data_IF_688703898577
#
_entry.id   IF_688703898577
#
_cell.length_a   1.000
_cell.length_b   1.000
_cell.length_c   1.000
_cell.angle_alpha   90.00
_cell.angle_beta   90.00
_cell.angle_gamma   90.00
#
_symmetry.space_group_name_H-M   'P 1'
#
loop_
_entity.id
_entity.type
_entity.pdbx_description
1 polymer ?
#
# COMPACT_ATOMS: atom_id res chain seq x y z
N UNK A 1 19.19 -7.50 16.12
CA UNK A 1 17.76 -6.14 15.55
C UNK A 1 17.91 -4.88 14.95
N UNK A 2 17.61 -4.58 13.85
CA UNK A 2 17.23 -3.33 13.73
C UNK A 2 16.38 -2.81 14.73
N UNK A 3 17.43 -1.24 14.89
CA UNK A 3 16.21 -0.23 16.43
C UNK A 3 14.75 -0.17 15.22
N UNK A 4 13.99 -0.57 15.46
CA UNK A 4 12.71 0.59 14.43
C UNK A 4 12.49 1.69 14.99
N UNK A 5 13.06 2.44 16.20
CA UNK A 5 13.43 3.40 16.42
C UNK A 5 13.81 4.68 15.10
N UNK A 6 14.92 3.92 14.62
CA UNK A 6 15.72 4.72 13.73
C UNK A 6 14.51 4.83 12.48
N UNK A 7 13.56 4.40 12.29
CA UNK A 7 12.43 4.10 11.43
C UNK A 7 11.49 5.40 12.13
N UNK A 8 11.95 6.18 13.07
CA UNK A 8 10.36 6.77 13.55
C UNK A 8 11.10 8.74 13.91
N UNK A 9 10.47 9.33 13.18
CA UNK A 9 11.25 10.82 12.91
C UNK A 9 11.05 11.51 14.45
N UNK A 10 11.07 12.39 15.11
CA UNK A 10 10.85 13.16 16.13
C UNK A 10 10.01 14.65 16.01
N UNK A 11 10.10 14.76 14.32
CA UNK A 11 9.82 15.86 14.08
C UNK A 11 7.99 16.15 13.55
N UNK A 12 7.43 16.86 14.12
CA UNK A 12 5.60 17.08 13.81
C UNK A 12 5.45 17.84 12.42
N UNK A 13 4.78 16.67 11.59
CA UNK A 13 4.45 17.44 10.04
C UNK A 13 3.16 18.20 10.68
N UNK A 14 2.67 18.62 9.69
CA UNK A 14 1.39 19.52 9.84
C UNK A 14 0.38 19.14 8.78
N UNK A 15 -0.72 19.02 9.23
CA UNK A 15 -1.74 18.52 7.54
C UNK A 15 -2.69 19.10 7.79
N UNK A 16 -2.96 20.40 7.11
CA UNK A 16 -4.38 21.10 6.91
C UNK A 16 -5.46 20.38 6.77
N UNK A 17 -6.15 20.17 7.94
CA UNK A 17 -7.89 19.39 7.93
C UNK A 17 -8.89 19.29 6.83
N UNK A 18 -8.36 20.75 5.84
CA UNK A 18 -9.14 20.57 4.81
C UNK A 18 -8.67 19.34 3.65
N UNK A 19 -7.12 19.81 3.34
CA UNK A 19 -6.58 18.62 2.40
C UNK A 19 -6.84 16.96 2.90
N UNK A 20 -6.87 17.13 4.18
CA UNK A 20 -6.86 15.63 4.99
C UNK A 20 -8.23 14.86 4.45
N UNK A 21 -9.24 15.63 4.44
CA UNK A 21 -10.43 15.43 4.36
C UNK A 21 -11.04 15.58 2.76
N UNK A 22 -10.08 16.04 2.12
CA UNK A 22 -10.17 15.36 0.37
C UNK A 22 -9.56 14.08 -0.01
N UNK A 23 -8.32 14.05 0.81
CA UNK A 23 -7.55 12.83 0.74
C UNK A 23 -8.74 11.63 1.41
N UNK A 24 -9.22 11.44 2.42
CA UNK A 24 -10.31 11.10 2.56
C UNK A 24 -11.31 10.62 1.79
N UNK A 25 -12.11 11.55 1.37
CA UNK A 25 -13.49 11.46 0.01
C UNK A 25 -12.24 10.76 -1.06
N UNK A 26 -11.26 10.64 -1.55
CA UNK A 26 -10.78 9.60 -2.82
C UNK A 26 -10.64 8.42 -1.96
N UNK A 27 -9.77 8.27 -1.24
CA UNK A 27 -9.72 6.59 -0.46
C UNK A 27 -11.40 6.18 -0.67
N UNK A 28 -12.11 7.03 0.08
CA UNK A 28 -13.63 6.21 -0.17
C UNK A 28 -14.03 6.15 -1.96
N UNK A 29 -13.73 7.26 -2.42
CA UNK A 29 -14.11 6.82 -3.88
C UNK A 29 -13.67 5.98 -4.44
N UNK A 30 -12.35 5.15 -4.46
CA UNK A 30 -11.65 4.01 -4.69
C UNK A 30 -12.45 3.30 -4.42
N UNK A 31 -12.79 3.45 -3.26
CA UNK A 31 -13.08 2.05 -2.75
C UNK A 31 -14.30 1.77 -3.22
N UNK A 32 -15.45 2.74 -3.30
CA UNK A 32 -16.64 2.23 -4.30
C UNK A 32 -16.69 1.92 -5.65
N UNK A 33 -15.28 3.15 -6.59
CA UNK A 33 -14.91 2.42 -7.83
C UNK A 33 -14.53 1.40 -8.04
N UNK A 34 -13.50 0.48 -6.87
CA UNK A 34 -13.32 -0.72 -7.40
C UNK A 34 -14.70 -2.01 -6.85
N UNK A 35 -15.79 -1.08 -6.49
CA UNK A 35 -17.24 -2.34 -6.22
C UNK A 35 -17.79 -1.95 -7.79
N UNK A 36 -17.75 -0.89 -8.43
CA UNK A 36 -18.42 -0.95 -9.48
C UNK A 36 -18.33 -1.66 -10.63
N UNK A 37 -19.19 -2.64 -11.13
CA UNK A 37 -18.85 -3.88 -12.27
C UNK A 37 -18.19 -3.41 -13.09
N UNK A 38 -18.45 -2.17 -14.09
CA UNK A 38 -18.25 -1.71 -15.03
C UNK A 38 -16.29 -1.37 -15.02
N UNK A 39 -16.23 -0.86 -13.51
CA UNK A 39 -14.51 -0.97 -13.65
C UNK A 39 -14.06 -1.93 -13.41
N UNK A 40 -14.65 -2.97 -12.60
CA UNK A 40 -14.09 -4.62 -12.86
C UNK A 40 -13.74 -4.87 -14.01
N UNK A 41 -15.22 -4.90 -14.88
CA UNK A 41 -14.85 -5.36 -16.28
C UNK A 41 -14.18 -5.12 -17.11
N UNK A 42 -13.31 -3.67 -17.10
CA UNK A 42 -12.80 -2.53 -17.94
C UNK A 42 -11.35 -3.40 -17.26
N UNK A 43 -11.47 -3.91 -16.06
CA UNK A 43 -9.62 -4.13 -15.59
C UNK A 43 -9.32 -5.39 -15.53
N UNK A 44 -10.19 -6.39 -14.88
CA UNK A 44 -10.28 -7.87 -15.27
C UNK A 44 -9.36 -7.97 -16.69
N UNK A 45 -9.71 -8.01 -17.68
CA UNK A 45 -8.96 -8.44 -18.79
C UNK A 45 -7.02 -8.16 -18.91
N UNK A 46 -7.04 -6.90 -18.02
CA UNK A 46 -5.51 -6.37 -18.17
C UNK A 46 -4.43 -6.84 -16.96
N UNK A 47 -4.99 -7.62 -16.11
CA UNK A 47 -4.67 -8.32 -14.79
C UNK A 47 -4.01 -10.19 -14.98
N UNK A 48 -3.17 -10.21 -14.59
CA UNK A 48 -3.29 -11.89 -14.44
C UNK A 48 -4.56 -12.59 -13.83
N UNK A 49 -4.29 -14.36 -13.97
CA UNK A 49 -5.41 -14.78 -13.36
C UNK A 49 -5.66 -15.00 -11.81
N UNK A 50 -4.98 -14.77 -11.30
CA UNK A 50 -4.69 -14.47 -9.63
C UNK A 50 -5.43 -13.26 -9.62
N UNK A 51 -5.28 -12.36 -10.29
CA UNK A 51 -6.37 -11.14 -9.68
C UNK A 51 -7.77 -11.08 -10.67
N UNK A 52 -7.77 -11.84 -11.20
CA UNK A 52 -9.24 -11.98 -11.86
C UNK A 52 -10.10 -12.70 -11.41
N UNK A 53 -9.60 -13.92 -10.17
CA UNK A 53 -10.37 -14.59 -8.97
C UNK A 53 -10.93 -13.61 -7.74
N UNK A 54 -12.40 -12.84 -7.72
CA UNK A 54 -12.69 -12.58 -6.66
C UNK A 54 -13.06 -13.39 -5.45
N UNK A 55 -11.87 -13.28 -4.34
CA UNK A 55 -11.87 -14.30 -3.19
C UNK A 55 -13.18 -13.68 -2.59
N UNK A 56 -14.17 -12.71 -2.88
CA UNK A 56 -14.99 -12.58 -1.86
C UNK A 56 -15.02 -12.06 -0.13
N UNK A 57 -13.79 -11.27 -0.01
CA UNK A 57 -13.42 -10.65 0.46
C UNK A 57 -12.57 -9.36 0.20
N UNK A 58 -12.06 -8.68 0.95
CA UNK A 58 -11.29 -7.08 0.57
C UNK A 58 -9.47 -7.35 0.29
N UNK A 59 -9.13 -6.20 1.27
CA UNK A 59 -7.71 -6.15 2.21
C UNK A 59 -7.28 -5.66 3.03
N UNK A 60 -6.76 -6.37 4.07
CA UNK A 60 -5.97 -5.27 5.19
C UNK A 60 -4.89 -4.54 4.99
N UNK A 61 -5.33 -3.42 5.53
CA UNK A 61 -3.69 -2.42 5.83
C UNK A 61 -3.68 -2.01 4.33
N UNK A 62 -4.50 -1.39 3.68
CA UNK A 62 -4.64 -0.77 2.36
C UNK A 62 -3.42 0.48 2.60
N UNK A 63 -2.66 1.48 1.71
CA UNK A 63 -1.84 2.50 1.81
C UNK A 63 -2.15 3.30 0.72
N UNK A 64 -2.48 4.13 1.27
CA UNK A 64 -2.88 5.59 0.16
C UNK A 64 -2.19 6.86 0.38
N UNK A 65 -0.77 6.99 -0.43
CA UNK A 65 0.72 7.94 -0.28
C UNK A 65 -0.05 9.27 -1.16
N UNK A 66 0.26 10.61 -0.69
CA UNK A 66 -0.03 11.65 -0.92
C UNK A 66 0.89 12.74 -1.17
N UNK A 67 1.14 13.59 -1.82
CA UNK A 67 1.82 14.82 -1.53
C UNK A 67 1.37 15.83 -1.86
N UNK A 68 1.49 16.58 -0.77
CA UNK A 68 0.84 18.19 -0.80
C UNK A 68 1.85 18.91 -1.57
N UNK A 69 0.70 19.87 -2.85
CA UNK A 69 1.45 20.72 -3.55
C UNK A 69 1.20 21.87 -3.03
N UNK A 70 1.44 22.86 -3.96
CA UNK A 70 0.92 24.38 -3.94
C UNK A 70 -0.57 24.29 -4.38
N UNK A 71 -0.97 22.80 -5.17
CA UNK A 71 -2.47 23.24 -5.73
C UNK A 71 -3.69 21.89 -4.85
N UNK A 72 -2.53 21.30 -3.68
CA UNK A 72 -3.56 21.00 -2.86
C UNK A 72 -2.82 19.43 -2.85
N UNK A 73 -3.61 17.82 -2.21
CA UNK A 73 -2.93 17.06 -2.36
C UNK A 73 -2.94 16.28 -3.47
N UNK A 74 -2.24 15.41 -3.89
CA UNK A 74 -1.85 15.09 -4.91
C UNK A 74 -1.65 13.31 -4.44
N UNK A 75 -2.51 12.42 -5.03
CA UNK A 75 -2.19 10.80 -4.77
C UNK A 75 -1.09 10.54 -5.32
N UNK A 76 -0.40 10.05 -4.93
CA UNK A 76 1.21 9.48 -5.65
C UNK A 76 1.01 7.80 -6.00
N UNK A 77 0.33 6.79 -4.55
CA UNK A 77 -0.07 5.37 -4.97
C UNK A 77 -0.55 5.02 -4.25
N UNK A 78 -1.17 4.19 -4.33
CA UNK A 78 -2.00 2.94 -3.61
C UNK A 78 -0.99 1.43 -3.13
N UNK A 79 -1.35 1.46 -2.21
CA UNK A 79 -0.20 -0.03 -1.81
C UNK A 79 -1.01 -1.17 -1.01
N UNK A 80 -1.02 -2.03 -1.77
CA UNK A 80 -1.49 -3.14 -0.65
C UNK A 80 -0.38 -3.37 0.37
N UNK A 81 -0.57 -4.06 1.32
CA UNK A 81 0.03 -4.45 2.45
C UNK A 81 1.02 -3.16 2.61
N UNK A 82 0.83 -2.15 3.54
CA UNK A 82 1.46 -0.87 4.03
C UNK A 82 1.68 -1.32 4.87
N UNK A 83 2.79 -1.87 4.97
CA UNK A 83 3.88 -1.51 6.46
C UNK A 83 4.00 -0.27 7.20
N UNK A 84 4.32 -0.08 8.51
CA UNK A 84 4.92 0.52 9.21
C UNK A 84 3.28 1.64 10.07
N UNK A 85 2.45 0.79 10.40
CA UNK A 85 1.20 1.52 10.83
C UNK A 85 1.46 1.14 12.06
N UNK A 86 1.99 0.37 12.97
CA UNK A 86 2.33 0.78 14.32
C UNK A 86 3.60 1.93 14.46
N UNK A 87 4.55 1.79 13.55
CA UNK A 87 5.89 2.78 13.81
C UNK A 87 5.00 4.06 13.68
N UNK A 88 4.20 4.25 12.74
CA UNK A 88 3.64 5.91 12.24
C UNK A 88 2.51 5.91 13.96
N UNK A 89 2.74 5.39 14.75
CA UNK A 89 1.54 5.02 15.74
C UNK A 89 2.55 5.70 16.82
N UNK A 90 3.59 4.68 16.91
CA UNK A 90 4.96 5.22 17.80
C UNK A 90 5.31 6.41 17.01
N UNK A 91 5.28 6.96 16.38
CA UNK A 91 6.29 8.50 16.21
C UNK A 91 5.02 9.85 17.07
N UNK A 92 3.52 8.87 17.23
CA UNK A 92 2.54 10.15 18.01
C UNK A 92 3.06 9.65 19.35
N UNK A 93 3.59 8.58 20.16
CA UNK A 93 3.41 8.12 21.11
C UNK A 93 4.79 7.46 21.41
N UNK A 94 6.17 8.44 21.69
CA UNK A 94 7.08 7.84 21.74
C UNK A 94 7.78 7.33 23.31
N UNK A 95 8.27 6.35 23.29
CA UNK A 95 8.20 5.59 24.21
C UNK A 95 7.57 4.26 24.71
N UNK A 96 6.36 4.23 23.88
CA UNK A 96 5.45 2.79 23.76
C UNK A 96 6.28 1.51 23.45
N UNK A 97 5.97 0.70 24.01
CA UNK A 97 6.83 -0.53 23.33
C UNK A 97 6.09 -1.03 22.25
N UNK A 98 6.73 -1.85 21.08
CA UNK A 98 5.94 -1.98 19.63
C UNK A 98 6.00 -3.84 20.27
N UNK A 99 5.11 -3.46 21.55
CA UNK A 99 4.26 -4.93 21.30
C UNK A 99 2.72 -4.94 21.66
N UNK A 100 2.13 -5.77 21.91
CA UNK A 100 0.53 -5.72 22.02
C UNK A 100 0.21 -4.67 23.55
N UNK A 101 0.66 -5.38 24.48
CA UNK A 101 0.64 -4.87 25.80
C UNK A 101 0.76 -3.37 25.52
N UNK A 102 1.72 -2.34 24.70
CA UNK A 102 1.79 -1.53 24.31
C UNK A 102 1.07 -0.94 23.62
N UNK A 103 -0.11 -1.02 22.97
CA UNK A 103 -1.07 -0.84 22.31
C UNK A 103 -2.07 -0.42 22.95
N UNK A 104 -2.91 0.98 22.47
CA UNK A 104 -4.12 1.27 23.11
C UNK A 104 -4.96 0.51 22.58
N UNK A 105 -5.93 0.20 23.70
CA UNK A 105 -7.36 -1.15 22.78
C UNK A 105 -7.94 -0.76 21.88
N UNK A 106 -8.37 1.00 22.27
CA UNK A 106 -8.80 1.11 20.30
C UNK A 106 -8.12 0.68 19.19
N UNK A 107 -7.06 1.31 19.22
CA UNK A 107 -6.24 0.35 17.89
C UNK A 107 -6.32 -0.78 17.65
N UNK A 108 -5.52 -0.99 18.85
CA UNK A 108 -6.00 -3.02 18.71
C UNK A 108 -7.35 -3.43 18.53
N UNK A 109 -8.46 -3.10 18.36
CA UNK A 109 -9.79 -3.79 17.57
C UNK A 109 -10.12 -2.95 16.52
N UNK A 110 -9.94 -1.93 16.33
CA UNK A 110 -9.97 -1.78 15.08
C UNK A 110 -8.67 -2.30 14.12
N UNK A 111 -7.94 -2.56 14.46
CA UNK A 111 -6.84 -3.66 13.60
C UNK A 111 -7.61 -5.02 13.63
N UNK A 112 -7.73 -5.34 14.89
CA UNK A 112 -8.25 -6.63 14.42
C UNK A 112 -9.95 -7.00 14.00
N UNK A 113 -10.32 -5.66 13.90
CA UNK A 113 -11.54 -5.99 13.03
C UNK A 113 -11.70 -5.87 11.48
N UNK A 114 -10.43 -5.38 11.37
CA UNK A 114 -10.20 -5.48 9.97
C UNK A 114 -10.11 -7.22 9.70
N UNK A 115 -8.89 -7.82 10.45
CA UNK A 115 -8.54 -9.10 10.01
C UNK A 115 -9.98 -10.06 10.39
N UNK A 116 -11.07 -9.72 11.24
CA UNK A 116 -12.10 -10.48 11.20
C UNK A 116 -13.29 -10.29 10.22
N UNK A 117 -13.27 -8.91 9.64
CA UNK A 117 -14.05 -8.65 8.38
C UNK A 117 -13.78 -9.32 7.68
N UNK A 118 -12.58 -9.69 6.97
CA UNK A 118 -11.62 -10.17 6.35
C UNK A 118 -12.17 -11.64 6.31
N UNK A 119 -11.77 -12.42 7.28
CA UNK A 119 -12.24 -14.05 7.42
C UNK A 119 -13.94 -14.39 7.87
N UNK A 120 -14.29 -13.41 7.75
CA UNK A 120 -15.85 -13.30 7.92
C UNK A 120 -16.36 -13.34 6.35
N UNK A 121 -15.99 -12.15 5.78
CA UNK A 121 -16.18 -12.26 4.36
C UNK A 121 -15.82 -14.00 3.43
N UNK A 122 -14.90 -14.03 4.02
CA UNK A 122 -13.79 -15.48 3.07
C UNK A 122 -14.69 -16.76 3.53
N UNK A 123 -15.01 -16.47 4.83
CA UNK A 123 -15.76 -17.73 5.57
C UNK A 123 -17.10 -18.33 5.47
N UNK A 124 -17.94 -17.14 5.17
CA UNK A 124 -19.47 -16.64 5.24
C UNK A 124 -19.54 -16.96 6.67
N UNK A 125 -20.33 -18.40 6.95
CA UNK A 125 -21.45 -18.04 8.27
C UNK A 125 -20.30 -18.66 9.15
N UNK A 126 -19.18 -19.09 8.88
CA UNK A 126 -18.57 -19.56 10.26
C UNK A 126 -17.51 -18.63 11.20
N UNK A 127 -17.52 -18.89 11.97
CA UNK A 127 -16.35 -17.64 13.05
C UNK A 127 -15.52 -16.56 12.91
N UNK A 128 -15.73 -15.43 12.57
CA UNK A 128 -15.05 -14.43 12.04
C UNK A 128 -13.47 -13.93 12.41
N UNK A 129 -13.52 -14.90 13.79
CA UNK A 129 -12.35 -15.10 14.30
C UNK A 129 -11.05 -15.92 13.42
N UNK A 130 -10.06 -15.38 13.16
CA UNK A 130 -8.67 -16.98 12.65
C UNK A 130 -8.46 -17.51 14.26
N UNK A 131 -8.54 -19.07 13.89
CA UNK A 131 -7.61 -19.68 14.85
C UNK A 131 -6.03 -19.21 14.73
N UNK A 132 -5.92 -19.66 13.28
CA UNK A 132 -4.47 -19.66 12.98
C UNK A 132 -4.28 -18.70 12.05
N UNK A 133 -3.18 -17.61 12.33
CA UNK A 133 -2.83 -16.66 11.20
C UNK A 133 -1.16 -16.92 10.59
N UNK A 134 -0.73 -17.14 9.64
CA UNK A 134 0.27 -16.73 9.01
C UNK A 134 0.74 -15.55 8.96
N UNK A 135 2.02 -15.15 9.01
CA UNK A 135 2.95 -13.74 8.48
C UNK A 135 3.52 -14.21 7.56
N UNK A 136 3.40 -13.93 6.20
CA UNK A 136 4.14 -14.10 5.11
C UNK A 136 5.16 -12.89 4.70
N UNK A 137 6.46 -13.38 4.67
CA UNK A 137 7.55 -11.53 3.84
C UNK A 137 8.50 -12.78 3.45
N UNK A 138 9.44 -12.19 2.54
CA UNK A 138 10.63 -12.86 1.64
C UNK A 138 11.69 -12.60 2.99
N UNK A 139 12.55 -13.75 3.42
CA UNK A 139 13.27 -13.94 4.49
C UNK A 139 12.76 -12.97 5.29
N UNK A 140 11.75 -13.17 6.07
CA UNK A 140 11.50 -12.12 7.07
C UNK A 140 12.52 -11.72 8.34
N UNK A 141 13.14 -11.94 8.47
CA UNK A 141 14.14 -12.01 9.45
C UNK A 141 15.19 -10.21 9.10
N UNK A 142 15.25 -10.55 7.55
CA UNK A 142 16.02 -9.66 7.19
C UNK A 142 15.32 -8.48 6.85
N UNK A 143 14.09 -8.60 6.73
CA UNK A 143 13.33 -7.33 5.91
C UNK A 143 12.83 -6.33 7.25
N UNK A 144 13.32 -4.79 6.57
CA UNK A 144 13.12 -3.83 7.64
C UNK A 144 11.56 -3.66 8.74
N UNK A 145 10.98 -4.20 8.51
CA UNK A 145 9.65 -4.13 9.25
C UNK A 145 9.36 -5.30 9.74
N UNK A 146 10.69 -5.99 9.83
CA UNK A 146 10.66 -7.56 10.81
C UNK A 146 10.28 -7.34 12.11
N UNK A 147 10.22 -6.36 13.15
CA UNK A 147 9.95 -6.24 13.92
C UNK A 147 8.16 -5.74 14.40
N UNK A 148 8.20 -5.11 13.08
CA UNK A 148 6.18 -4.33 13.32
C UNK A 148 5.58 -5.89 12.42
N UNK A 149 5.92 -6.97 12.06
CA UNK A 149 5.46 -8.67 11.72
C UNK A 149 5.21 -9.28 12.95
N UNK A 150 6.52 -9.12 13.89
CA UNK A 150 6.54 -9.77 15.41
C UNK A 150 5.33 -8.85 16.45
N UNK A 151 5.15 -7.87 16.12
CA UNK A 151 4.33 -6.73 16.66
C UNK A 151 2.93 -7.19 16.68
N UNK A 152 2.42 -7.86 14.85
CA UNK A 152 1.18 -8.27 14.63
C UNK A 152 1.24 -9.69 15.16
N UNK A 153 2.40 -10.32 15.21
CA UNK A 153 1.82 -11.96 15.48
C UNK A 153 1.19 -11.47 16.93
N UNK A 154 2.26 -11.09 18.02
CA UNK A 154 2.16 -10.70 18.97
C UNK A 154 0.32 -10.55 19.53
N UNK A 155 0.10 -9.34 18.88
CA UNK A 155 -1.60 -8.75 18.41
C UNK A 155 -2.22 -10.45 17.98
N UNK A 156 -2.06 -10.60 17.66
CA UNK A 156 -3.11 -12.03 17.28
C UNK A 156 -2.88 -13.38 18.22
N UNK A 157 -1.98 -13.39 19.40
CA UNK A 157 -2.02 -14.53 19.90
C UNK A 157 -2.73 -13.66 21.50
N UNK A 158 -2.37 -12.26 21.45
CA UNK A 158 -3.51 -11.62 22.73
C UNK A 158 -4.94 -11.50 22.24
N UNK A 159 -5.29 -11.61 21.09
CA UNK A 159 -6.52 -11.95 20.50
C UNK A 159 -7.18 -13.33 20.76
N UNK A 160 -6.65 -14.38 20.96
CA UNK A 160 -6.80 -15.74 21.06
C UNK A 160 -6.66 -16.35 19.63
N UNK A 161 -5.94 -16.00 18.63
CA UNK A 161 -5.18 -16.47 16.84
C UNK A 161 -3.68 -16.96 17.74
N UNK A 162 -3.26 -18.15 16.85
CA UNK A 162 -2.23 -18.21 16.93
C UNK A 162 -1.33 -17.69 15.71
N UNK A 163 -0.33 -17.48 15.70
CA UNK A 163 0.15 -16.59 14.98
C UNK A 163 2.05 -16.99 14.74
N UNK A 164 2.18 -17.11 13.35
CA UNK A 164 3.13 -17.10 13.08
C UNK A 164 4.11 -16.25 12.06
N UNK A 165 5.29 -15.67 12.22
CA UNK A 165 6.27 -15.20 10.85
C UNK A 165 6.76 -16.14 10.27
N UNK A 166 6.45 -16.20 9.18
CA UNK A 166 7.21 -17.26 7.96
C UNK A 166 8.08 -16.84 6.60
N UNK A 167 8.80 -17.07 6.17
CA UNK A 167 9.30 -17.49 4.56
C UNK A 167 8.27 -18.46 3.67
N UNK A 168 7.86 -17.51 2.63
CA UNK A 168 6.86 -18.40 2.01
C UNK A 168 7.59 -20.12 1.90
N UNK A 169 9.04 -20.16 1.63
CA UNK A 169 9.26 -21.66 1.47
C UNK A 169 9.32 -22.63 3.02
N UNK A 170 9.30 -21.92 4.35
CA UNK A 170 8.68 -22.58 5.06
C UNK A 170 7.47 -23.16 5.46
N UNK A 171 6.27 -22.92 4.29
CA UNK A 171 5.15 -23.20 4.43
C UNK A 171 4.86 -24.37 3.46
N UNK A 172 3.92 -25.45 3.96
CA UNK A 172 3.36 -26.91 3.34
C UNK A 172 1.82 -25.97 2.85
N UNK A 173 2.02 -25.18 1.43
CA UNK A 173 1.06 -25.07 0.88
C UNK A 173 0.61 -25.77 -0.54
N UNK A 174 -0.89 -25.54 -1.09
CA UNK A 174 -1.37 -26.40 -1.84
C UNK A 174 -2.68 -25.86 -2.25
N UNK A 175 -3.05 -26.78 -3.02
CA UNK A 175 -4.91 -26.35 -3.24
C UNK A 175 -6.00 -26.88 -2.26
N UNK A 176 -5.44 -27.39 -1.34
CA UNK A 176 -5.90 -28.22 0.11
C UNK A 176 -5.88 -26.65 1.14
N UNK A 177 -5.01 -26.39 1.35
CA UNK A 177 -4.49 -24.76 2.00
C UNK A 177 -3.21 -24.23 1.88
N UNK A 178 -3.18 -23.91 4.14
CA UNK A 178 -1.48 -23.77 3.97
C UNK A 178 -1.29 -24.63 5.22
N UNK A 179 -0.35 -24.98 5.41
CA UNK A 179 0.49 -25.35 7.09
C UNK A 179 1.54 -24.49 7.25
N UNK A 180 2.07 -24.53 8.75
CA UNK A 180 3.27 -24.45 9.11
C UNK A 180 3.51 -25.35 10.10
N UNK A 181 4.49 -26.46 9.71
CA UNK A 181 5.10 -27.19 10.78
C UNK A 181 3.40 -28.55 11.58
N UNK A 182 2.82 -28.90 10.17
CA UNK A 182 1.07 -29.30 10.13
C UNK A 182 0.31 -28.53 10.96
N UNK A 183 0.36 -27.22 11.72
CA UNK A 183 -0.49 -26.17 11.98
C UNK A 183 -1.03 -25.91 10.68
N UNK A 184 -2.53 -26.09 10.13
CA UNK A 184 -3.40 -25.46 9.12
C UNK A 184 -3.64 -23.97 9.46
N UNK A 185 -3.46 -23.06 8.90
CA UNK A 185 -3.19 -21.19 8.95
C UNK A 185 -5.47 -21.45 8.24
N UNK A 186 -5.78 -20.55 9.01
CA UNK A 186 -7.36 -19.79 8.56
C UNK A 186 -6.72 -18.58 7.58
N UNK A 187 -5.99 -17.62 7.88
CA UNK A 187 -5.62 -16.98 7.37
C UNK A 187 -4.39 -16.54 7.27
N UNK A 188 -4.02 -16.08 5.88
CA UNK A 188 -2.18 -15.64 5.14
C UNK A 188 -2.33 -14.33 5.71
N UNK A 189 -1.77 -13.48 6.39
CA UNK A 189 -1.34 -11.93 6.72
C UNK A 189 -0.54 -11.71 5.35
N UNK A 190 -0.46 -11.67 4.29
CA UNK A 190 0.87 -11.37 2.88
C UNK A 190 1.13 -9.98 3.20
N UNK A 191 2.71 -10.16 3.83
CA UNK A 191 3.71 -9.12 3.83
C UNK A 191 4.84 -9.27 2.49
N UNK A 192 4.76 -10.07 1.55
CA UNK A 192 5.45 -10.27 0.48
C UNK A 192 5.22 -9.46 -0.18
N UNK A 193 5.87 -9.08 -1.20
CA UNK A 193 5.84 -7.80 -2.37
C UNK A 193 5.52 -8.35 -3.65
N UNK A 194 5.79 -9.74 -3.78
CA UNK A 194 5.32 -10.72 -4.95
C UNK A 194 3.54 -10.48 -4.74
N UNK A 195 2.88 -9.19 -5.12
CA UNK A 195 1.54 -9.26 -4.93
C UNK A 195 0.55 -9.88 -6.16
N UNK A 196 0.95 -10.34 -6.91
CA UNK A 196 0.49 -11.42 -7.82
C UNK A 196 0.63 -12.78 -7.37
N UNK A 197 1.53 -13.21 -6.93
CA UNK A 197 1.95 -14.72 -6.34
C UNK A 197 2.40 -15.22 -7.58
N UNK A 198 3.90 -14.67 -8.37
CA UNK A 198 3.82 -15.02 -9.78
C UNK A 198 5.29 -16.08 -9.71
N UNK A 199 6.04 -15.71 -8.68
CA UNK A 199 6.91 -16.56 -7.75
C UNK A 199 6.75 -17.89 -8.05
N UNK A 200 7.83 -18.91 -8.51
CA UNK A 200 7.89 -20.06 -8.05
C UNK A 200 7.48 -20.93 -5.98
N UNK A 201 8.15 -19.80 -5.93
CA UNK A 201 8.56 -19.45 -4.02
C UNK A 201 6.79 -19.37 -3.55
N UNK A 202 6.34 -18.74 -4.43
CA UNK A 202 4.69 -18.28 -4.05
C UNK A 202 3.89 -19.09 -4.71
N UNK A 203 4.12 -20.18 -5.51
CA UNK A 203 3.05 -21.51 -6.35
C UNK A 203 2.21 -22.16 -5.62
N UNK A 204 2.76 -22.18 -4.33
CA UNK A 204 1.66 -23.42 -3.43
C UNK A 204 0.52 -22.55 -3.22
N UNK A 205 1.23 -20.84 -2.61
CA UNK A 205 0.20 -20.18 -1.75
C UNK A 205 -0.96 -19.35 -2.72
N UNK A 206 -0.44 -19.79 -4.00
CA UNK A 206 -1.21 -19.06 -5.47
C UNK A 206 -2.27 -20.10 -5.53
N UNK A 207 -1.88 -21.37 -5.37
CA UNK A 207 -2.80 -22.81 -5.70
C UNK A 207 -3.88 -22.52 -4.77
N UNK A 208 -3.39 -22.66 -3.45
CA UNK A 208 -3.99 -22.40 -2.02
C UNK A 208 -5.19 -21.40 -2.31
N UNK A 209 -4.82 -19.89 -2.61
CA UNK A 209 -5.95 -19.08 -3.03
C UNK A 209 -6.66 -19.11 -4.15
N UNK A 210 -6.51 -19.46 -5.15
CA UNK A 210 -7.31 -19.69 -6.35
C UNK A 210 -8.46 -20.97 -6.30
N UNK A 211 -7.48 -21.85 -4.88
CA UNK A 211 -8.70 -23.02 -4.50
C UNK A 211 -9.57 -22.42 -3.44
N UNK A 212 -10.06 -20.69 -3.04
CA UNK A 212 -10.43 -20.51 -1.98
C UNK A 212 -10.17 -21.38 -0.46
N UNK A 213 -8.70 -21.70 -0.11
CA UNK A 213 -8.47 -23.04 0.98
C UNK A 213 -7.84 -22.00 2.13
N UNK A 214 -7.81 -21.10 1.78
CA UNK A 214 -7.16 -19.52 2.88
C UNK A 214 -7.36 -18.50 2.48
N UNK A 215 -7.71 -18.18 3.87
CA UNK A 215 -7.84 -16.35 3.65
C UNK A 215 -6.81 -15.52 3.40
N UNK A 216 -6.28 -15.27 2.12
CA UNK A 216 -5.34 -14.26 1.79
C UNK A 216 -5.64 -12.83 1.93
N UNK A 217 -4.92 -12.36 3.27
CA UNK A 217 -4.90 -10.83 2.37
C UNK A 217 -4.02 -9.76 3.07
N UNK A 218 -3.68 -9.23 2.42
CA UNK A 218 -3.97 -8.20 1.03
C UNK A 218 -3.88 -10.00 -0.17
N UNK A 219 -5.35 -9.39 -0.73
CA UNK A 219 -4.79 -10.40 -1.80
C UNK A 219 -4.41 -9.72 -3.17
N UNK A 220 -3.88 -10.80 -4.17
CA UNK A 220 -3.78 -10.33 -6.01
C UNK A 220 -4.95 -9.33 -6.55
N UNK A 221 -6.72 -9.60 -6.17
CA UNK A 221 -7.52 -9.03 -6.86
C UNK A 221 -7.55 -7.41 -6.32
N UNK A 222 -7.71 -7.11 -4.78
CA UNK A 222 -8.02 -5.87 -4.31
C UNK A 222 -6.35 -5.40 -4.81
N UNK A 223 -5.50 -5.72 -4.91
CA UNK A 223 -4.16 -5.38 -5.80
C UNK A 223 -4.28 -4.87 -7.42
N UNK A 224 -4.87 -5.48 -8.21
CA UNK A 224 -4.98 -5.51 -9.46
C UNK A 224 -6.03 -4.37 -9.65
N UNK A 225 -7.26 -4.34 -9.06
CA UNK A 225 -8.08 -2.85 -8.66
C UNK A 225 -8.27 -2.16 -8.29
N UNK A 226 -6.60 -1.93 -7.24
CA UNK A 226 -6.52 -0.92 -6.72
C UNK A 226 -4.96 -0.41 -6.52
N UNK A 227 -4.09 -1.23 -6.64
CA UNK A 227 -2.77 -0.82 -6.36
C UNK A 227 -1.94 -1.15 -7.60
N UNK A 228 -2.26 -1.43 -8.16
CA UNK A 228 -1.40 -1.29 -9.66
C UNK A 228 -1.20 -0.88 -10.37
N UNK A 229 -0.30 0.01 -10.56
CA UNK A 229 0.12 1.21 -10.79
C UNK A 229 -0.39 2.01 -12.03
N UNK A 230 -0.54 0.31 -13.26
CA UNK A 230 -1.29 0.86 -14.04
C UNK A 230 -2.84 2.01 -14.11
N UNK A 231 -3.71 1.82 -12.84
CA UNK A 231 -4.89 1.84 -12.75
C UNK A 231 -4.61 3.13 -12.58
N UNK A 232 -3.72 4.20 -12.30
CA UNK A 232 -4.07 5.30 -12.30
C UNK A 232 -3.67 5.96 -13.43
N UNK A 233 -3.45 5.17 -15.14
CA UNK A 233 -4.12 6.11 -16.01
C UNK A 233 -5.36 6.46 -16.06
N UNK A 234 -6.32 5.31 -16.13
CA UNK A 234 -7.46 5.17 -15.92
C UNK A 234 -8.14 6.18 -14.87
N UNK A 235 -7.98 6.01 -13.62
CA UNK A 235 -7.92 7.09 -12.95
C UNK A 235 -7.67 9.02 -12.81
N UNK A 236 -6.84 8.96 -13.71
CA UNK A 236 -6.47 10.28 -14.33
C UNK A 236 -7.16 10.26 -15.59
N UNK A 237 -8.47 10.07 -16.15
CA UNK A 237 -9.19 10.64 -17.39
C UNK A 237 -10.48 10.34 -16.40
N UNK A 238 -11.07 11.58 -15.94
CA UNK A 238 -12.42 11.31 -15.76
C UNK A 238 -13.60 11.72 -16.22
N UNK A 239 -13.18 11.57 -17.40
CA UNK A 239 -14.35 11.25 -18.01
C UNK A 239 -15.01 9.83 -18.67
N UNK A 240 -13.59 8.76 -18.93
CA UNK A 240 -13.58 7.57 -19.06
C UNK A 240 -14.74 6.86 -17.29
N UNK A 241 -13.87 7.71 -16.29
CA UNK A 241 -14.81 7.09 -14.88
C UNK A 241 -16.21 7.50 -15.20
N UNK A 242 -16.74 8.55 -15.29
CA UNK A 242 -18.24 8.51 -15.80
C UNK A 242 -18.50 7.65 -16.69
N UNK A 243 -18.14 7.20 -17.78
CA UNK A 243 -18.77 6.38 -18.63
C UNK A 243 -18.92 4.32 -17.75
N UNK A 244 -17.90 4.66 -16.74
CA UNK A 244 -17.91 3.29 -15.63
C UNK A 244 -18.99 3.35 -14.71
N UNK A 245 -20.06 4.79 -14.30
CA UNK A 245 -20.73 5.14 -13.57
C UNK A 245 -20.15 5.91 -12.24
N UNK A 246 -18.86 6.30 -12.56
CA UNK A 246 -18.57 7.12 -11.48
C UNK A 246 -19.16 8.22 -11.11
N UNK A 247 -19.66 9.11 -10.30
CA UNK A 247 -20.60 9.91 -9.94
C UNK A 247 -19.66 10.85 -10.60
N UNK A 248 -19.95 12.12 -10.83
CA UNK A 248 -19.71 13.52 -11.40
C UNK A 248 -19.06 14.22 -10.41
N UNK A 249 -19.33 14.07 -8.91
CA UNK A 249 -18.53 14.62 -7.70
C UNK A 249 -17.48 13.86 -7.27
N UNK A 250 -17.34 12.61 -7.69
CA UNK A 250 -16.64 11.49 -7.45
C UNK A 250 -15.42 11.98 -8.52
N UNK A 251 -15.79 12.05 -10.26
CA UNK A 251 -14.93 12.24 -11.04
C UNK A 251 -13.85 13.67 -11.18
N UNK A 252 -14.67 15.08 -10.24
CA UNK A 252 -14.20 15.91 -9.94
C UNK A 252 -13.07 15.85 -9.06
N UNK A 253 -13.36 15.13 -7.91
CA UNK A 253 -12.32 14.76 -6.93
C UNK A 253 -11.04 14.22 -7.64
N UNK A 254 -11.38 12.78 -8.19
CA UNK A 254 -10.36 12.32 -9.19
C UNK A 254 -9.24 12.96 -9.56
N UNK A 255 -10.10 14.24 -10.83
CA UNK A 255 -9.26 15.11 -11.79
C UNK A 255 -8.42 16.39 -10.88
N UNK A 256 -8.93 16.29 -9.37
CA UNK A 256 -8.05 17.24 -9.04
C UNK A 256 -6.98 16.72 -7.74
N UNK A 257 -7.37 15.21 -7.89
CA UNK A 257 -6.22 14.54 -6.74
C UNK A 257 -5.71 13.65 -7.45
N UNK A 258 -5.59 13.19 -8.84
CA UNK A 258 -5.05 12.19 -9.11
C UNK A 258 -4.41 12.41 -10.56
N UNK A 259 -3.01 12.74 -10.26
CA UNK A 259 -1.98 13.14 -11.00
C UNK A 259 -2.08 12.21 -12.66
N UNK A 260 -1.91 13.16 -13.72
CA UNK A 260 -2.22 12.69 -15.04
C UNK A 260 -1.53 11.46 -15.04
N UNK A 261 -1.61 10.12 -16.01
CA UNK A 261 -0.54 9.26 -15.61
C UNK A 261 -0.95 8.23 -16.97
N UNK A 262 0.23 8.36 -17.92
CA UNK A 262 0.10 7.55 -19.15
C UNK A 262 1.28 6.48 -19.67
N UNK A 263 1.05 5.25 -20.46
CA UNK A 263 2.14 4.67 -20.69
C UNK A 263 3.04 5.07 -21.45
N UNK A 264 4.48 4.92 -21.35
CA UNK A 264 5.21 5.25 -21.65
C UNK A 264 5.37 5.18 -23.51
N UNK A 265 4.59 3.76 -23.70
CA UNK A 265 4.64 3.06 -25.14
C UNK A 265 2.93 3.94 -26.02
N UNK A 266 2.57 4.77 -24.87
CA UNK A 266 1.20 5.73 -25.53
C UNK A 266 1.96 6.62 -26.00
N UNK A 267 3.18 7.65 -25.92
CA UNK A 267 3.60 8.99 -26.06
C UNK A 267 4.48 8.71 -26.77
N UNK A 268 5.03 10.03 -27.36
CA UNK A 268 6.07 10.29 -28.04
C UNK A 268 7.22 10.64 -27.62
N UNK A 269 8.49 9.55 -27.66
CA UNK A 269 9.58 9.67 -26.56
C UNK A 269 10.25 11.26 -26.74
N UNK A 270 9.70 11.87 -27.60
CA UNK A 270 10.75 13.22 -28.10
C UNK A 270 10.17 14.13 -27.02
N UNK A 271 9.05 14.39 -27.04
CA UNK A 271 7.85 15.05 -26.80
C UNK A 271 7.79 14.94 -24.91
N UNK A 272 8.02 13.82 -24.46
CA UNK A 272 8.12 12.97 -23.12
C UNK A 272 9.63 13.49 -22.51
N UNK A 273 10.68 13.17 -23.15
CA UNK A 273 12.32 14.12 -23.06
C UNK A 273 12.08 15.70 -23.35
N UNK A 274 11.67 16.36 -23.91
CA UNK A 274 11.16 17.74 -23.50
C UNK A 274 10.37 17.92 -22.44
N UNK A 275 9.38 17.43 -21.92
CA UNK A 275 8.77 17.77 -21.03
C UNK A 275 8.80 16.94 -19.77
N UNK A 276 9.87 16.27 -19.97
CA UNK A 276 10.59 15.21 -18.74
C UNK A 276 10.43 15.92 -17.35
N UNK A 277 10.93 17.34 -17.21
CA UNK A 277 11.12 17.91 -15.88
C UNK A 277 10.15 17.86 -14.87
N UNK A 278 8.76 18.04 -15.73
CA UNK A 278 7.33 17.81 -15.08
C UNK A 278 6.98 16.49 -14.64
N UNK A 279 7.60 15.43 -15.07
CA UNK A 279 7.09 14.14 -15.27
C UNK A 279 7.94 13.23 -14.32
N UNK A 280 7.43 12.03 -13.55
CA UNK A 280 8.00 11.36 -12.95
C UNK A 280 7.95 9.81 -14.17
N UNK A 281 9.35 9.26 -13.68
CA UNK A 281 9.03 7.79 -14.72
C UNK A 281 9.08 6.56 -13.35
N UNK A 282 7.91 5.51 -13.46
CA UNK A 282 7.54 4.38 -12.65
C UNK A 282 7.90 3.14 -13.38
N UNK A 283 8.38 2.19 -12.89
CA UNK A 283 8.30 0.71 -13.56
C UNK A 283 7.31 0.30 -12.93
N UNK A 284 5.97 -0.22 -13.66
CA UNK A 284 4.93 -0.91 -13.50
C UNK A 284 4.73 -2.26 -12.25
N UNK A 285 6.09 -3.13 -12.46
CA UNK A 285 6.48 -4.38 -12.09
C UNK A 285 6.82 -4.75 -10.84
N UNK A 286 7.89 -3.02 -10.35
CA UNK A 286 8.86 -2.67 -9.24
C UNK A 286 8.23 -2.36 -8.26
N UNK A 287 8.56 -3.38 -7.05
CA UNK A 287 8.55 -2.43 -5.36
C UNK A 287 8.91 -1.57 -4.99
N UNK A 288 8.78 -1.20 -4.19
CA UNK A 288 9.30 -0.49 -3.00
C UNK A 288 9.89 1.00 -3.11
N UNK A 289 9.77 1.98 -4.13
CA UNK A 289 9.99 3.04 -4.50
C UNK A 289 11.28 2.90 -5.93
N UNK A 290 11.85 1.37 -6.01
CA UNK A 290 13.05 1.02 -6.68
C UNK A 290 12.41 1.26 -8.50
N UNK A 291 13.60 2.02 -8.63
CA UNK A 291 13.48 2.70 -10.34
C UNK A 291 12.83 3.68 -10.68
N UNK A 292 11.81 4.54 -9.05
CA UNK A 292 10.95 5.49 -9.39
C UNK A 292 12.34 6.73 -9.89
N UNK A 293 12.19 7.32 -11.24
CA UNK A 293 13.22 8.21 -11.77
C UNK A 293 12.54 9.59 -12.00
N UNK A 294 13.15 10.80 -10.95
CA UNK A 294 12.78 12.04 -11.58
C UNK A 294 13.02 12.50 -12.51
N UNK A 295 12.10 12.92 -13.88
CA UNK A 295 12.94 13.74 -15.02
C UNK A 295 13.72 14.56 -15.09
N UNK A 296 13.66 15.40 -14.17
CA UNK A 296 14.54 16.67 -13.86
C UNK A 296 15.70 16.03 -13.70
N UNK A 297 15.89 14.53 -13.29
CA UNK A 297 17.21 14.25 -12.23
C UNK A 297 17.84 12.82 -13.84
N UNK A 298 16.94 12.87 -14.78
CA UNK A 298 16.99 11.74 -15.73
C UNK A 298 18.03 11.98 -16.86
N UNK A 299 18.96 11.09 -17.04
CA UNK A 299 19.95 11.42 -18.60
C UNK A 299 18.79 10.98 -19.53
N UNK A 300 19.22 11.54 -20.63
CA UNK A 300 18.69 11.38 -22.04
C UNK A 300 19.30 9.73 -22.21
N UNK A 301 20.82 9.37 -22.08
CA UNK A 301 21.07 7.71 -21.82
C UNK A 301 20.17 6.88 -21.20
N UNK A 302 20.05 7.45 -19.54
CA UNK A 302 18.93 6.52 -18.58
C UNK A 302 17.75 6.57 -19.39
N UNK A 303 17.12 7.80 -19.94
CA UNK A 303 15.27 7.86 -20.15
C UNK A 303 15.60 6.70 -21.86
N UNK A 304 16.50 6.72 -22.49
CA UNK A 304 16.55 5.64 -23.85
C UNK A 304 16.55 3.87 -23.19
N UNK A 305 16.90 4.19 -22.22
CA UNK A 305 16.61 2.72 -21.40
C UNK A 305 15.58 2.05 -20.77
N UNK A 306 15.03 2.92 -20.85
CA UNK A 306 13.17 2.88 -20.40
C UNK A 306 13.01 2.01 -21.47
N UNK A 307 11.90 0.80 -20.87
CA UNK A 307 11.35 0.04 -21.89
C UNK A 307 9.83 0.41 -21.43
N UNK A 308 9.05 1.02 -22.83
CA UNK A 308 7.90 1.75 -22.87
C UNK A 308 6.89 0.93 -22.40
N UNK A 309 6.76 -0.27 -22.56
CA UNK A 309 5.47 -0.92 -22.28
C UNK A 309 5.15 -1.35 -20.48
N UNK A 310 6.34 -1.05 -20.27
CA UNK A 310 6.88 -1.13 -18.76
C UNK A 310 6.78 0.07 -17.62
N UNK A 311 6.74 1.58 -18.51
CA UNK A 311 7.29 2.27 -17.90
C UNK A 311 6.13 2.85 -17.99
N UNK A 312 5.46 3.75 -16.14
CA UNK A 312 4.40 4.38 -16.18
C UNK A 312 5.17 6.05 -16.21
N UNK A 313 4.37 6.87 -17.29
CA UNK A 313 4.88 8.30 -16.92
C UNK A 313 3.34 8.86 -16.34
N UNK A 314 3.89 10.13 -14.80
CA UNK A 314 2.95 10.21 -14.52
C UNK A 314 3.59 12.17 -13.98
N UNK A 315 2.71 12.80 -14.36
CA UNK A 315 2.77 14.17 -13.91
C UNK A 315 3.35 14.74 -12.58
N UNK A 316 4.79 15.46 -12.55
CA UNK A 316 4.84 15.45 -10.87
C UNK A 316 4.02 16.16 -9.89
N UNK A 317 3.94 15.46 -8.94
CA UNK A 317 3.68 16.22 -7.89
C UNK A 317 4.65 16.39 -6.76
N UNK A 318 5.34 17.46 -6.61
CA UNK A 318 6.34 17.93 -5.64
C UNK A 318 5.95 17.65 -4.52
N UNK A 319 6.65 17.21 -3.48
CA UNK A 319 6.41 16.69 -2.04
C UNK A 319 6.51 18.02 -1.49
N UNK A 320 5.59 18.67 -0.48
CA UNK A 320 5.84 19.72 0.71
C UNK A 320 7.34 19.73 1.06
N UNK A 321 7.75 20.54 2.02
CA UNK A 321 8.92 20.15 2.89
C UNK A 321 8.36 20.68 4.38
N UNK A 322 9.05 19.82 5.00
CA UNK A 322 9.11 20.05 6.52
C UNK A 322 10.45 20.74 6.82
N UNK A 323 10.35 21.47 7.32
CA UNK A 323 11.31 22.74 8.05
C UNK A 323 12.16 22.32 9.37
N UNK A 324 11.66 21.53 10.20
CA UNK A 324 12.20 20.94 11.31
C UNK A 324 13.19 19.93 11.58
N UNK A 325 14.23 20.34 12.19
CA UNK A 325 15.26 19.88 12.66
C UNK A 325 16.81 20.32 12.58
N UNK A 326 18.22 20.12 13.24
CA UNK A 326 19.00 20.48 12.51
C UNK A 326 19.40 19.78 11.24
N UNK A 327 19.06 19.30 10.61
CA UNK A 327 19.11 18.99 9.37
C UNK A 327 19.09 19.28 8.19
N UNK A 328 18.38 20.56 8.40
CA UNK A 328 17.65 21.04 7.23
C UNK A 328 16.48 20.63 6.45
N UNK A 329 16.11 21.21 5.57
CA UNK A 329 14.53 20.24 5.30
C UNK A 329 14.56 19.05 4.67
N UNK A 330 13.12 18.17 5.33
CA UNK A 330 13.19 17.22 4.51
C UNK A 330 11.95 16.65 3.72
N UNK A 331 11.58 16.08 2.49
CA UNK A 331 10.04 15.97 2.07
C UNK A 331 9.38 14.88 2.92
N UNK A 332 8.38 15.38 2.57
CA UNK A 332 7.15 15.22 3.10
C UNK A 332 6.33 14.33 2.51
N UNK A 333 6.13 12.85 2.53
CA UNK A 333 4.77 12.22 2.18
C UNK A 333 3.66 11.91 3.17
N UNK A 334 2.24 11.86 2.78
CA UNK A 334 1.31 11.25 3.79
C UNK A 334 0.63 10.02 3.49
N UNK A 335 0.90 9.27 4.31
CA UNK A 335 -0.07 7.83 3.69
C UNK A 335 -0.93 8.07 4.83
N UNK A 336 -2.53 7.61 3.95
CA UNK A 336 -3.67 6.98 4.67
C UNK A 336 -3.71 5.68 4.90
N UNK A 337 -3.77 5.03 6.13
CA UNK A 337 -3.98 3.30 6.33
C UNK A 337 -5.54 3.36 6.29
N UNK A 338 -5.65 2.39 5.28
CA UNK A 338 -7.49 1.82 5.14
C UNK A 338 -7.62 0.93 5.27
N UNK A 339 -9.28 0.09 5.96
CA UNK A 339 -9.62 -0.91 5.67
C UNK A 339 -10.51 -0.80 4.86
N UNK A 340 -11.30 -1.19 3.97
CA UNK A 340 -12.74 -0.34 3.01
C UNK A 340 -12.37 1.18 2.89
N UNK A 341 -13.64 1.54 2.99
CA UNK A 341 -13.92 3.26 3.13
C UNK A 341 -13.56 3.66 5.07
N UNK A 342 -12.87 2.98 5.70
CA UNK A 342 -13.05 3.41 6.63
C UNK A 342 -10.91 3.11 7.21
N UNK A 343 -10.54 5.00 7.42
CA UNK A 343 -9.57 5.30 7.76
C UNK A 343 -9.11 4.52 9.18
N UNK A 344 -7.99 4.18 9.12
CA UNK A 344 -7.28 3.37 10.33
C UNK A 344 -6.81 4.16 10.63
N UNK A 345 -5.98 5.43 10.36
CA UNK A 345 -4.47 6.24 10.10
C UNK A 345 -4.32 7.21 9.41
N UNK A 346 -3.35 8.06 10.32
CA UNK A 346 -2.51 9.30 9.17
C UNK A 346 -1.13 9.35 10.01
N UNK A 347 -0.64 8.58 8.93
CA UNK A 347 1.13 9.04 8.53
C UNK A 347 1.75 10.06 7.81
N UNK A 348 2.70 10.62 8.12
CA UNK A 348 3.81 11.00 7.58
C UNK A 348 5.06 10.52 7.44
N UNK A 349 5.95 10.34 6.56
CA UNK A 349 7.05 9.89 6.16
C UNK A 349 8.04 11.56 5.60
N UNK A 350 9.24 11.26 6.61
CA UNK A 350 10.40 12.25 6.10
C UNK A 350 11.07 11.69 5.20
N UNK A 351 11.83 12.58 4.67
CA UNK A 351 13.02 11.56 3.80
C UNK A 351 13.78 12.62 3.27
N UNK A 352 14.95 12.24 2.75
CA UNK A 352 15.88 12.94 1.87
C UNK A 352 16.37 12.24 0.54
N UNK A 353 16.74 12.99 -0.86
CA UNK A 353 16.76 12.18 -1.60
C UNK A 353 15.87 12.04 -2.88
N UNK A 354 15.85 11.18 -3.91
CA UNK A 354 14.89 11.47 -5.04
C UNK A 354 13.14 10.24 -4.50
N UNK A 355 13.13 9.53 -2.97
CA UNK A 355 12.22 9.05 -2.95
C UNK A 355 12.25 8.58 -2.09
N UNK A 356 10.94 8.15 -0.97
CA UNK A 356 11.35 7.82 0.34
C UNK A 356 11.53 6.79 0.94
N UNK A 357 12.40 7.17 1.70
CA UNK A 357 13.45 6.06 2.45
C UNK A 357 13.43 6.52 4.18
N UNK A 358 13.21 5.10 4.94
CA UNK A 358 13.07 4.91 6.42
C UNK A 358 15.02 5.17 6.70
N UNK A 359 15.86 5.49 6.01
CA UNK A 359 17.38 5.35 6.90
C UNK A 359 17.95 6.88 7.12
N UNK A 360 17.34 7.73 6.59
CA UNK A 360 18.23 8.91 6.52
C UNK A 360 18.05 9.81 8.23
N UNK A 361 19.45 10.29 8.73
CA UNK A 361 18.97 10.75 10.13
C UNK A 361 17.40 11.77 10.44
N UNK A 362 16.95 11.94 11.02
CA UNK A 362 15.85 12.61 11.37
C UNK A 362 14.72 12.40 10.19
N UNK A 363 14.86 11.41 9.75
CA UNK A 363 13.70 10.78 8.75
C UNK A 363 13.19 9.42 9.15
N UNK A 364 12.08 9.16 8.28
CA UNK A 364 11.44 7.95 8.84
C UNK A 364 9.75 8.27 8.93
N UNK A 365 8.72 7.67 10.05
CA UNK A 365 7.32 7.91 10.47
C UNK A 365 7.63 9.13 11.26
N UNK A 366 6.38 10.14 10.79
CA UNK A 366 6.75 11.62 11.61
C UNK A 366 5.10 11.12 12.15
N UNK A 367 4.96 11.95 13.91
CA UNK A 367 3.64 12.66 13.56
C UNK A 367 3.19 13.71 13.23
N UNK A 368 1.82 13.16 12.50
CA UNK A 368 0.95 13.99 12.15
C UNK A 368 -0.39 14.99 13.25
N UNK A 369 0.21 16.42 13.13
CA UNK A 369 -1.26 17.30 13.93
C UNK A 369 -1.56 17.93 12.79
N UNK A 370 -2.98 17.87 12.98
CA UNK A 370 -4.08 18.22 12.05
C UNK A 370 -4.28 19.44 12.48
N UNK A 371 -3.85 20.46 11.14
CA UNK A 371 -4.33 22.09 11.84
C UNK A 371 -4.98 22.38 10.85
#
# INVERSE_FOLDING_TARGET
MTDHREAVSPHIVLLPRAELARMIRLVRALDRLSRLPAYRDRVIPEVPETARFDPGHDSVMMGYDFHLTGEGAKLIEVNTNAGGALLSYLAHFPGTPLLASGLPHRLKAQLLRSFADEMGGFAGARPARPQCIAIVDENPREQFLYSEMLAFADLFADWGAAAVVADPAELEAGPGGVSLGGQRADLVYNRHCDFYLESDAMAGLRAAYLGRAVCLTPNPFTYGLLADKRRMILWSSPEELRTLGLRQRDAELFASLVPRSRLLSALDPEEVWQERKALVFKPVSRFGSRGVLLGRKISRSRFNTLVPEETLVQALAEPSLTEQGPEGPMKTDFRLYAYRNRILGVAARLYRGQVTNMRTPGGGFAPVRVV
#
